data_IF_934199495052
#
_entry.id   IF_934199495052
#
_cell.length_a   1.000
_cell.length_b   1.000
_cell.length_c   1.000
_cell.angle_alpha   90.00
_cell.angle_beta   90.00
_cell.angle_gamma   90.00
#
_symmetry.space_group_name_H-M   'P 1'
#
loop_
_entity.id
_entity.type
_entity.pdbx_description
1 polymer ?
#
# COMPACT_ATOMS: atom_id res chain seq x y z
N UNK A 1 15.59 4.83 2.91
CA UNK A 1 16.02 5.94 3.31
C UNK A 1 14.82 6.86 3.05
N UNK A 2 14.49 7.82 4.47
CA UNK A 2 13.32 8.83 4.19
C UNK A 2 14.67 9.78 5.23
N UNK A 3 14.09 11.52 4.38
CA UNK A 3 14.62 13.11 4.50
C UNK A 3 14.00 13.74 5.16
N UNK A 4 13.67 14.66 5.97
CA UNK A 4 12.93 15.87 5.70
C UNK A 4 13.98 16.81 4.60
N UNK A 5 13.12 17.06 3.87
CA UNK A 5 13.41 18.17 2.18
C UNK A 5 12.93 19.51 3.23
N UNK A 6 12.29 20.06 3.59
CA UNK A 6 11.88 20.87 4.26
C UNK A 6 10.97 20.71 5.65
N UNK A 7 10.37 21.74 6.70
CA UNK A 7 9.25 21.52 7.73
C UNK A 7 8.32 20.57 7.32
N UNK A 8 8.01 21.12 5.98
CA UNK A 8 6.67 20.58 5.33
C UNK A 8 6.48 19.56 4.68
N UNK A 9 7.73 18.90 4.18
CA UNK A 9 7.69 18.34 2.72
C UNK A 9 9.22 17.10 3.66
N UNK A 10 8.85 15.93 3.10
CA UNK A 10 9.22 14.47 3.59
C UNK A 10 9.61 13.73 2.12
N UNK A 11 11.05 13.08 1.93
CA UNK A 11 10.92 12.47 0.70
C UNK A 11 11.70 11.20 1.03
N UNK A 12 11.56 9.89 0.39
CA UNK A 12 11.93 8.40 0.86
C UNK A 12 11.88 7.88 -0.51
N UNK A 13 13.39 7.20 -0.33
CA UNK A 13 13.77 6.09 -1.49
C UNK A 13 13.84 4.75 -0.79
N UNK A 14 13.26 3.94 -1.45
CA UNK A 14 13.94 2.00 -0.56
C UNK A 14 14.01 1.52 -2.18
N UNK A 15 15.47 0.74 -1.72
CA UNK A 15 15.54 -0.26 -2.92
C UNK A 15 15.32 -1.82 -2.06
N UNK A 16 14.76 -2.58 -2.98
CA UNK A 16 14.77 -4.21 -2.67
C UNK A 16 15.07 -5.07 -3.88
N UNK A 17 15.57 -6.51 -3.13
CA UNK A 17 15.61 -7.48 -3.64
C UNK A 17 14.38 -8.73 -3.71
N UNK A 18 13.99 -9.12 -4.64
CA UNK A 18 12.66 -9.57 -4.71
C UNK A 18 12.86 -11.16 -5.36
N UNK A 19 12.66 -11.50 -4.47
CA UNK A 19 12.63 -13.40 -5.06
C UNK A 19 11.65 -14.04 -5.05
N UNK A 20 10.90 -14.62 -5.99
CA UNK A 20 9.65 -15.14 -6.23
C UNK A 20 9.82 -16.72 -6.71
N UNK A 21 9.24 -17.87 -5.95
CA UNK A 21 9.16 -19.08 -6.14
C UNK A 21 7.77 -19.63 -6.08
N UNK A 22 7.45 -19.37 -7.67
CA UNK A 22 6.20 -20.01 -7.76
C UNK A 22 6.02 -21.73 -7.95
N UNK A 23 6.74 -21.86 -8.93
CA UNK A 23 6.78 -23.71 -8.82
C UNK A 23 8.05 -24.59 -8.87
N UNK A 24 8.15 -25.64 -8.30
CA UNK A 24 9.10 -26.33 -8.38
C UNK A 24 9.62 -26.82 -9.52
N UNK A 25 8.49 -26.89 -10.65
CA UNK A 25 8.97 -27.61 -12.03
C UNK A 25 8.77 -26.73 -12.83
N UNK A 26 9.55 -26.24 -14.27
CA UNK A 26 8.63 -25.88 -15.02
C UNK A 26 7.22 -25.65 -15.78
N UNK A 27 6.43 -24.92 -16.12
CA UNK A 27 5.00 -25.00 -16.79
C UNK A 27 5.22 -25.76 -18.43
N UNK A 28 4.67 -26.56 -18.43
CA UNK A 28 4.61 -27.55 -19.85
C UNK A 28 5.41 -28.25 -20.03
N UNK A 29 6.38 -27.23 -21.37
CA UNK A 29 7.62 -28.25 -22.07
C UNK A 29 8.65 -27.71 -22.25
N UNK A 30 9.01 -26.70 -21.13
CA UNK A 30 9.84 -25.86 -20.43
C UNK A 30 11.18 -26.76 -19.15
N UNK A 31 12.09 -26.53 -19.67
CA UNK A 31 13.02 -27.20 -18.62
C UNK A 31 13.57 -25.97 -17.70
N UNK A 32 12.84 -25.98 -16.70
CA UNK A 32 13.29 -24.97 -15.69
C UNK A 32 12.85 -24.75 -14.17
N UNK A 33 13.48 -24.25 -12.83
CA UNK A 33 12.68 -23.37 -11.87
C UNK A 33 11.67 -22.28 -11.69
N UNK A 34 10.76 -22.29 -11.73
CA UNK A 34 10.02 -21.23 -11.70
C UNK A 34 10.04 -19.91 -10.44
N UNK A 35 11.29 -20.23 -10.68
CA UNK A 35 12.31 -18.61 -9.64
C UNK A 35 12.47 -18.13 -10.18
N UNK A 36 12.24 -16.58 -10.13
CA UNK A 36 13.00 -15.62 -10.43
C UNK A 36 13.38 -14.43 -9.35
N UNK A 37 14.67 -13.91 -9.51
CA UNK A 37 15.10 -13.12 -9.06
C UNK A 37 15.49 -11.33 -9.23
N UNK A 38 14.93 -10.27 -8.85
CA UNK A 38 14.97 -9.12 -9.52
C UNK A 38 15.15 -7.83 -8.38
N UNK A 39 15.24 -6.91 -9.00
CA UNK A 39 15.49 -5.55 -7.59
C UNK A 39 14.38 -5.03 -8.23
N UNK A 40 14.13 -4.23 -7.50
CA UNK A 40 13.11 -2.73 -7.27
C UNK A 40 13.45 -1.62 -6.76
N UNK A 41 12.95 -0.43 -6.83
CA UNK A 41 13.12 0.83 -6.48
C UNK A 41 11.74 1.20 -5.92
N UNK A 42 11.78 2.12 -5.05
CA UNK A 42 10.34 2.74 -4.38
C UNK A 42 10.90 4.10 -4.49
N UNK A 43 9.84 5.17 -4.65
CA UNK A 43 9.86 6.46 -4.27
C UNK A 43 8.41 7.00 -3.70
N UNK A 44 9.05 7.80 -2.71
CA UNK A 44 7.63 8.71 -1.76
C UNK A 44 7.65 9.97 -1.77
N UNK A 45 6.87 10.35 -1.41
CA UNK A 45 6.88 12.14 -1.32
C UNK A 45 5.33 12.17 -0.10
N UNK A 46 5.87 12.88 0.45
CA UNK A 46 5.02 13.25 1.64
C UNK A 46 5.13 15.29 2.20
N UNK A 47 3.68 15.55 2.13
CA UNK A 47 3.64 17.16 2.63
C UNK A 47 2.71 17.13 3.60
N UNK A 48 2.82 17.63 4.38
CA UNK A 48 2.25 17.91 5.96
C UNK A 48 2.29 19.41 5.96
N UNK A 49 1.34 20.44 4.69
CA UNK A 49 0.73 21.98 5.22
C UNK A 49 0.73 22.70 6.59
N UNK A 50 0.43 21.58 7.27
CA UNK A 50 -0.39 21.74 8.48
C UNK A 50 -0.78 20.57 9.57
N UNK A 51 -0.36 20.49 10.82
CA UNK A 51 -1.02 19.36 11.43
C UNK A 51 -2.08 18.62 11.46
N UNK A 52 -2.85 19.32 10.45
CA UNK A 52 -3.94 18.58 10.11
C UNK A 52 -4.08 17.94 8.89
N UNK A 53 -3.34 18.47 7.74
CA UNK A 53 -3.50 18.17 6.64
C UNK A 53 -2.23 17.31 5.97
N UNK A 54 -2.08 15.79 5.75
CA UNK A 54 -1.35 15.24 4.88
C UNK A 54 -2.05 14.80 3.30
N UNK A 55 -1.01 15.11 2.62
CA UNK A 55 -0.99 14.90 0.96
C UNK A 55 0.89 14.07 0.64
N UNK A 56 0.45 12.83 0.20
CA UNK A 56 1.25 12.32 0.08
C UNK A 56 1.40 11.47 -1.72
N UNK A 57 2.22 10.53 -2.30
CA UNK A 57 2.00 10.15 -3.24
C UNK A 57 3.52 9.31 -3.08
N UNK A 58 2.98 7.99 -3.44
CA UNK A 58 4.23 6.79 -3.43
C UNK A 58 4.14 5.66 -5.28
N UNK A 59 5.87 5.80 -5.71
CA UNK A 59 5.35 4.95 -6.38
C UNK A 59 6.50 4.01 -6.09
N UNK A 60 6.03 2.90 -6.51
CA UNK A 60 6.72 1.31 -5.90
C UNK A 60 7.21 0.61 -6.92
N UNK A 61 7.75 -0.32 -6.74
CA UNK A 61 8.74 -1.93 -7.52
C UNK A 61 8.87 -1.40 -9.08
N UNK A 62 9.49 0.20 -8.99
CA UNK A 62 10.01 -0.01 -10.20
C UNK A 62 11.20 -0.90 -10.29
N UNK A 63 11.75 -1.54 -11.49
CA UNK A 63 12.76 -2.25 -11.82
C UNK A 63 12.35 -3.17 -13.01
N UNK A 64 13.35 -3.12 -13.27
CA UNK A 64 13.22 -4.34 -14.60
C UNK A 64 12.29 -5.33 -14.47
N UNK A 65 12.03 -6.06 -15.40
CA UNK A 65 10.84 -7.12 -15.92
C UNK A 65 11.97 -8.66 -14.68
N UNK A 66 11.25 -9.15 -14.20
CA UNK A 66 11.53 -10.88 -13.48
C UNK A 66 11.58 -11.44 -14.90
N UNK A 67 12.72 -12.39 -14.90
CA UNK A 67 12.84 -13.75 -16.01
C UNK A 67 12.72 -14.89 -14.87
N UNK A 68 11.74 -15.97 -15.12
CA UNK A 68 12.22 -17.28 -14.62
C UNK A 68 12.74 -18.34 -14.95
N UNK A 69 12.13 -18.42 -16.79
CA UNK A 69 12.91 -19.61 -17.25
C UNK A 69 13.17 -18.77 -18.46
N UNK A 70 12.33 -18.28 -19.26
CA UNK A 70 13.05 -17.52 -20.87
C UNK A 70 12.58 -16.08 -20.59
N UNK A 71 13.67 -15.51 -20.83
CA UNK A 71 14.35 -14.01 -21.20
C UNK A 71 12.66 -13.36 -21.95
N UNK A 72 12.26 -14.09 -23.27
CA UNK A 72 11.34 -13.51 -23.67
C UNK A 72 10.03 -13.80 -23.23
N UNK A 73 9.91 -14.35 -22.01
CA UNK A 73 8.69 -14.12 -21.34
C UNK A 73 8.67 -13.91 -19.89
N UNK A 74 9.64 -12.57 -19.89
CA UNK A 74 9.68 -11.55 -18.77
C UNK A 74 8.39 -10.98 -17.85
N UNK A 75 7.81 -11.33 -16.77
CA UNK A 75 6.94 -10.78 -15.89
C UNK A 75 7.31 -9.82 -15.65
N UNK A 76 6.51 -8.16 -15.72
CA UNK A 76 6.70 -6.91 -15.50
C UNK A 76 6.35 -7.04 -13.98
N UNK A 77 7.55 -6.35 -12.61
CA UNK A 77 7.16 -5.98 -11.71
C UNK A 77 5.77 -5.61 -11.38
N UNK A 78 5.54 -5.96 -10.37
CA UNK A 78 3.89 -5.33 -10.04
C UNK A 78 4.14 -3.75 -9.82
N UNK A 79 4.19 -3.00 -10.54
CA UNK A 79 4.66 -1.73 -10.19
C UNK A 79 3.33 -0.86 -9.61
N UNK A 80 3.04 0.17 -9.12
CA UNK A 80 1.79 0.83 -8.25
C UNK A 80 2.16 2.14 -8.02
N UNK A 81 1.15 2.69 -8.65
CA UNK A 81 1.30 4.51 -7.81
C UNK A 81 0.19 4.67 -6.98
N UNK A 82 0.58 5.41 -6.21
CA UNK A 82 -0.73 5.91 -5.05
C UNK A 82 -0.75 7.42 -4.56
N UNK A 83 -1.92 7.63 -4.46
CA UNK A 83 -1.65 9.22 -3.75
C UNK A 83 -2.82 9.09 -2.84
N UNK A 84 -2.15 9.71 -1.39
CA UNK A 84 -2.76 9.69 -0.64
C UNK A 84 -3.31 11.41 0.17
N UNK A 85 -4.36 11.51 0.66
CA UNK A 85 -4.95 12.72 1.66
C UNK A 85 -5.28 12.22 3.08
N UNK A 86 -4.41 12.94 3.71
CA UNK A 86 -5.15 12.59 5.47
C UNK A 86 -5.76 14.01 6.00
N UNK A 87 -6.74 13.93 6.78
CA UNK A 87 -7.18 14.95 7.63
C UNK A 87 -7.47 14.52 9.12
N UNK A 88 -6.72 15.32 9.79
CA UNK A 88 -7.46 15.19 11.59
C UNK A 88 -7.90 16.27 11.53
N UNK A 89 -9.52 15.68 11.56
CA UNK A 89 -10.71 16.24 11.81
C UNK A 89 -11.07 16.84 13.61
N UNK A 90 -10.10 15.86 14.21
CA UNK A 90 -10.35 16.10 15.61
C UNK A 90 -9.23 16.22 16.33
N UNK A 91 -8.45 16.81 16.96
CA UNK A 91 -6.95 16.80 17.91
C UNK A 91 -7.53 17.53 19.19
N UNK A 92 -7.53 16.79 20.20
CA UNK A 92 -7.84 17.01 21.85
C UNK A 92 -6.83 16.54 22.18
N UNK A 93 -6.32 16.50 23.76
CA UNK A 93 -5.24 16.02 24.44
C UNK A 93 -5.62 14.50 24.63
N UNK A 94 -6.66 13.80 24.72
CA UNK A 94 -7.13 12.80 24.96
C UNK A 94 -7.30 12.16 24.06
N UNK A 95 -7.73 12.72 22.59
CA UNK A 95 -8.55 11.97 21.40
C UNK A 95 -8.09 12.34 20.13
N UNK A 96 -8.14 11.61 19.06
CA UNK A 96 -7.94 12.35 18.11
C UNK A 96 -8.99 11.43 16.56
N UNK A 97 -9.54 12.06 16.04
CA UNK A 97 -10.15 11.61 14.39
C UNK A 97 -9.11 11.85 13.26
N UNK A 98 -9.04 11.09 12.59
CA UNK A 98 -8.38 11.06 11.85
C UNK A 98 -9.14 10.23 10.07
N UNK A 99 -9.32 11.26 9.15
CA UNK A 99 -9.87 10.80 7.74
C UNK A 99 -8.57 10.73 7.25
N UNK A 100 -8.55 9.35 6.21
CA UNK A 100 -7.95 9.01 5.02
C UNK A 100 -8.60 8.51 4.00
N UNK A 101 -7.82 9.42 2.30
CA UNK A 101 -8.44 8.39 2.01
C UNK A 101 -7.34 8.30 0.61
N UNK A 102 -7.64 7.29 -0.16
CA UNK A 102 -5.77 6.55 -1.25
C UNK A 102 -6.78 6.54 -2.40
N UNK A 103 -5.71 6.74 -3.48
CA UNK A 103 -6.44 6.47 -4.62
C UNK A 103 -5.27 5.69 -5.46
N UNK A 104 -5.36 4.15 -5.80
CA UNK A 104 -4.11 3.05 -5.96
C UNK A 104 -4.38 3.36 -6.98
N UNK A 105 -3.17 3.37 -7.86
CA UNK A 105 -3.26 2.97 -9.60
C UNK A 105 -2.54 1.41 -10.06
N UNK A 106 -2.42 0.16 -10.23
CA UNK A 106 -1.58 -0.74 -10.75
C UNK A 106 -0.90 -0.30 -12.34
N UNK A 107 0.16 -0.23 -12.45
CA UNK A 107 1.08 -0.06 -13.80
C UNK A 107 1.68 -1.12 -14.34
N UNK A 108 0.73 -1.80 -15.17
CA UNK A 108 1.09 -3.53 -15.30
C UNK A 108 2.25 -3.50 -16.30
N UNK A 109 2.48 -2.46 -17.12
CA UNK A 109 3.17 -1.99 -18.34
C UNK A 109 4.76 -2.39 -18.04
N UNK A 110 5.52 -2.94 -19.47
CA UNK A 110 6.46 -3.86 -19.52
C UNK A 110 7.80 -2.73 -19.20
N UNK A 111 9.08 -2.56 -18.86
CA UNK A 111 10.35 -2.24 -18.60
C UNK A 111 10.28 -1.16 -17.56
N UNK A 112 11.27 -0.46 -17.50
CA UNK A 112 11.59 0.41 -16.72
C UNK A 112 10.81 1.90 -16.33
N UNK A 113 10.51 2.32 -17.87
CA UNK A 113 9.77 3.41 -18.22
C UNK A 113 8.03 3.38 -18.33
N UNK A 114 7.72 2.17 -17.46
CA UNK A 114 6.21 1.66 -17.35
C UNK A 114 5.23 3.00 -16.64
N UNK A 115 5.79 3.57 -15.54
CA UNK A 115 5.33 4.72 -14.88
C UNK A 115 4.97 6.50 -15.70
N UNK A 116 5.40 5.69 -16.64
CA UNK A 116 4.81 7.44 -17.77
C UNK A 116 4.28 6.97 -18.73
N UNK A 117 4.22 5.26 -19.13
CA UNK A 117 3.56 4.99 -20.20
C UNK A 117 2.33 4.29 -19.87
N UNK A 118 2.13 3.46 -18.25
CA UNK A 118 0.72 3.71 -18.16
C UNK A 118 0.26 4.68 -17.89
N UNK A 119 0.41 6.35 -17.92
CA UNK A 119 -0.80 7.26 -18.24
C UNK A 119 -1.30 7.89 -19.24
N UNK A 120 -1.15 7.07 -20.56
CA UNK A 120 -0.89 7.24 -21.40
C UNK A 120 -1.68 6.14 -22.70
N UNK A 121 -2.11 4.99 -22.13
CA UNK A 121 -3.01 4.07 -22.51
C UNK A 121 -4.15 4.03 -23.29
N UNK A 122 -4.59 5.08 -22.42
CA UNK A 122 -6.55 4.82 -22.89
C UNK A 122 -7.34 6.46 -22.47
N UNK A 123 -8.34 6.31 -23.55
CA UNK A 123 -9.05 7.71 -22.81
C UNK A 123 -9.13 8.01 -21.09
N UNK A 124 -8.84 9.41 -20.87
CA UNK A 124 -8.72 9.96 -19.15
C UNK A 124 -10.37 9.34 -18.63
N UNK A 125 -11.27 9.37 -19.10
CA UNK A 125 -12.28 8.48 -18.26
C UNK A 125 -12.44 7.72 -18.09
N UNK A 126 -11.97 6.63 -18.77
CA UNK A 126 -11.88 5.15 -18.68
C UNK A 126 -10.74 4.70 -17.35
N UNK A 127 -9.65 5.36 -18.05
CA UNK A 127 -8.31 5.07 -16.53
C UNK A 127 -8.43 5.84 -14.97
N UNK A 128 -9.43 6.44 -14.98
CA UNK A 128 -10.07 6.32 -13.78
C UNK A 128 -10.96 5.73 -12.88
N UNK A 129 -11.35 4.96 -13.47
CA UNK A 129 -12.84 3.93 -13.33
C UNK A 129 -11.90 2.49 -13.08
N UNK A 130 -10.32 2.19 -13.75
CA UNK A 130 -9.39 1.07 -13.47
C UNK A 130 -8.77 1.52 -12.04
N UNK A 131 -8.65 2.37 -11.26
CA UNK A 131 -8.80 2.53 -10.06
C UNK A 131 -9.24 2.25 -8.48
N UNK A 132 -8.10 2.13 -7.80
CA UNK A 132 -8.98 1.69 -6.65
C UNK A 132 -8.64 2.56 -5.79
N UNK A 133 -10.02 2.95 -4.75
CA UNK A 133 -10.32 3.52 -4.33
C UNK A 133 -10.57 3.53 -2.68
N UNK A 134 -9.91 3.84 -1.72
CA UNK A 134 -9.86 3.56 -0.21
C UNK A 134 -10.06 4.85 0.37
N UNK A 135 -11.18 4.55 1.34
CA UNK A 135 -11.11 5.87 2.43
C UNK A 135 -10.98 4.56 3.87
N UNK A 136 -11.09 5.68 4.65
CA UNK A 136 -10.58 4.83 6.14
C UNK A 136 -10.91 6.19 7.30
N UNK A 137 -11.12 5.95 8.72
CA UNK A 137 -11.52 6.62 9.46
C UNK A 137 -11.06 5.89 10.99
N UNK A 138 -9.76 7.12 11.48
CA UNK A 138 -9.45 6.31 13.00
C UNK A 138 -9.55 7.34 14.24
N UNK A 139 -10.35 6.47 15.28
CA UNK A 139 -10.58 7.25 16.20
C UNK A 139 -9.72 6.70 17.33
N UNK A 140 -8.75 7.35 17.55
CA UNK A 140 -7.72 7.25 18.76
C UNK A 140 -7.73 7.92 20.13
N UNK A 141 -7.80 7.10 21.15
CA UNK A 141 -7.85 7.86 22.45
C UNK A 141 -6.63 7.90 23.47
N UNK A 142 -6.17 8.30 24.44
CA UNK A 142 -4.70 8.16 25.19
C UNK A 142 -5.25 7.87 26.34
N UNK A 143 -5.26 6.93 26.88
CA UNK A 143 -5.71 6.57 28.12
C UNK A 143 -4.56 6.97 29.39
N UNK A 144 -3.38 7.00 29.12
CA UNK A 144 -2.16 7.77 29.84
C UNK A 144 -0.86 8.55 28.92
N UNK A 145 -0.12 8.95 29.26
CA UNK A 145 1.08 9.23 28.50
C UNK A 145 1.94 7.53 27.30
N UNK A 146 1.54 6.98 27.95
CA UNK A 146 1.88 5.52 27.67
C UNK A 146 1.13 4.01 27.07
N UNK A 147 -0.21 5.08 27.23
CA UNK A 147 -1.51 3.75 26.87
C UNK A 147 -2.13 4.45 26.30
N UNK A 148 -2.88 3.94 24.89
CA UNK A 148 -3.83 4.35 23.70
C UNK A 148 -4.55 2.98 23.19
N UNK A 149 -6.02 3.27 23.03
CA UNK A 149 -6.27 2.47 21.77
C UNK A 149 -6.57 3.15 20.91
N UNK A 150 -6.97 2.47 19.27
CA UNK A 150 -7.96 3.11 18.28
C UNK A 150 -8.68 2.24 17.67
N UNK A 151 -9.72 2.11 17.68
CA UNK A 151 -10.62 1.67 16.39
C UNK A 151 -10.53 2.27 15.07
N UNK A 152 -10.59 1.28 13.92
CA UNK A 152 -10.61 1.79 12.86
C UNK A 152 -11.73 1.25 12.02
N UNK A 153 -12.48 2.32 10.59
CA UNK A 153 -12.82 1.45 9.93
C UNK A 153 -12.72 2.14 8.61
N UNK A 154 -12.81 1.07 7.82
CA UNK A 154 -12.97 1.86 6.59
C UNK A 154 -13.45 0.78 5.42
N UNK A 155 -13.41 1.41 4.03
CA UNK A 155 -13.96 0.68 2.82
C UNK A 155 -12.88 0.87 1.86
N UNK A 156 -12.69 -0.34 0.78
CA UNK A 156 -11.87 -0.42 -0.29
C UNK A 156 -13.01 -0.57 -1.62
N UNK A 157 -12.86 0.25 -2.76
CA UNK A 157 -13.64 -0.05 -3.73
C UNK A 157 -12.47 -0.51 -5.05
N UNK A 158 -12.43 -1.40 -5.39
CA UNK A 158 -11.65 -1.93 -6.67
C UNK A 158 -13.21 -2.52 -7.72
N UNK A 159 -12.74 -1.72 -8.87
CA UNK A 159 -13.42 -1.92 -9.93
C UNK A 159 -12.95 -3.27 -10.83
N UNK A 160 -12.14 -2.95 -11.00
CA UNK A 160 -11.47 -4.54 -12.12
C UNK A 160 -11.56 -5.81 -11.16
N UNK A 161 -11.15 -5.50 -9.73
CA UNK A 161 -10.99 -6.83 -9.21
C UNK A 161 -12.78 -7.08 -8.47
N UNK A 162 -14.12 -6.46 -8.70
CA UNK A 162 -15.39 -6.90 -8.26
C UNK A 162 -14.91 -6.58 -6.79
N UNK A 163 -14.37 -5.85 -6.45
CA UNK A 163 -13.83 -5.98 -4.67
C UNK A 163 -14.44 -4.73 -3.80
N UNK A 164 -15.53 -5.18 -3.01
CA UNK A 164 -16.55 -4.01 -2.09
C UNK A 164 -16.00 -4.59 -0.99
N UNK A 165 -14.63 -4.21 -0.30
CA UNK A 165 -14.01 -4.68 1.06
C UNK A 165 -14.16 -3.50 2.40
N UNK A 166 -15.30 -3.28 3.38
CA UNK A 166 -15.36 -3.29 4.48
C UNK A 166 -14.50 -3.63 5.25
N UNK A 167 -13.65 -2.87 6.21
CA UNK A 167 -12.59 -2.91 6.90
C UNK A 167 -12.91 -2.65 8.07
N UNK A 168 -12.35 -3.26 9.36
CA UNK A 168 -12.29 -2.88 10.63
C UNK A 168 -11.26 -2.92 11.45
N UNK A 169 -10.77 -2.37 12.74
CA UNK A 169 -9.72 -2.69 13.18
C UNK A 169 -9.44 -2.01 14.46
N UNK A 170 -9.02 -2.27 15.66
CA UNK A 170 -8.75 -2.39 16.85
C UNK A 170 -6.87 -2.22 17.07
N UNK A 171 -6.74 -1.32 17.65
CA UNK A 171 -5.11 -1.08 17.92
C UNK A 171 -4.93 -0.90 19.70
N UNK A 172 -4.17 -1.33 20.07
CA UNK A 172 -3.66 -1.18 21.63
C UNK A 172 -2.45 -0.74 21.61
N UNK A 173 -1.93 0.22 21.82
CA UNK A 173 -0.58 0.90 22.82
C UNK A 173 0.13 0.37 23.60
N UNK A 174 0.68 0.24 24.23
CA UNK A 174 1.15 0.21 25.99
C UNK A 174 2.99 0.12 25.74
N UNK A 175 3.38 0.94 26.46
CA UNK A 175 4.36 1.77 26.57
C UNK A 175 5.30 1.60 25.25
N UNK A 176 6.44 0.44 25.11
CA UNK A 176 7.20 0.31 24.37
C UNK A 176 6.10 -1.28 23.41
N UNK A 177 5.24 -1.36 23.57
CA UNK A 177 4.64 -2.28 22.70
C UNK A 177 3.23 -2.08 22.15
N UNK A 178 3.17 -2.29 20.82
CA UNK A 178 1.84 -2.13 20.15
C UNK A 178 0.97 -3.12 19.35
N UNK A 179 -0.36 -3.45 19.08
CA UNK A 179 -0.82 -4.25 18.82
C UNK A 179 -2.03 -4.19 18.08
N UNK A 180 -2.17 -4.37 16.80
CA UNK A 180 -3.11 -4.44 15.68
C UNK A 180 -3.68 -5.63 15.40
N UNK A 181 -5.58 -5.03 15.35
CA UNK A 181 -6.25 -6.07 14.83
C UNK A 181 -7.05 -5.67 13.91
N UNK A 182 -7.03 -6.54 12.72
CA UNK A 182 -7.63 -5.95 11.34
C UNK A 182 -8.60 -7.15 10.80
N UNK A 183 -9.72 -7.00 10.37
CA UNK A 183 -10.98 -7.40 9.80
C UNK A 183 -11.43 -7.30 8.71
N UNK A 184 -11.40 -8.04 7.77
CA UNK A 184 -11.78 -7.34 5.89
C UNK A 184 -12.41 -8.62 5.92
N UNK A 185 -14.20 -7.65 5.87
CA UNK A 185 -15.36 -8.35 5.63
C UNK A 185 -15.69 -8.73 4.13
N UNK A 186 -15.24 -9.18 3.60
CA UNK A 186 -15.87 -9.52 2.03
C UNK A 186 -16.19 -10.87 1.41
N UNK A 187 -17.65 -10.50 0.99
CA UNK A 187 -18.16 -11.98 0.71
C UNK A 187 -17.89 -12.61 -0.13
N UNK A 188 -17.01 -12.18 -1.67
CA UNK A 188 -17.01 -12.85 -2.78
C UNK A 188 -15.67 -12.62 -3.03
N UNK A 189 -14.48 -13.43 -2.26
CA UNK A 189 -13.35 -13.76 -2.99
C UNK A 189 -12.35 -15.16 -1.72
N UNK A 190 -11.12 -15.39 -2.81
CA UNK A 190 -11.07 -16.46 -1.91
C UNK A 190 -10.32 -16.07 -0.66
N UNK A 191 -10.24 -14.89 -0.33
CA UNK A 191 -9.73 -14.37 1.35
C UNK A 191 -10.74 -13.56 1.78
N UNK A 192 -11.82 -14.77 1.81
CA UNK A 192 -12.91 -13.87 2.77
C UNK A 192 -13.20 -13.87 4.46
N UNK A 193 -13.44 -13.11 4.76
CA UNK A 193 -13.28 -12.76 6.20
C UNK A 193 -11.99 -12.99 7.30
N UNK A 194 -10.96 -12.49 6.96
CA UNK A 194 -9.56 -12.51 7.39
C UNK A 194 -9.37 -11.96 8.27
N UNK A 195 -8.94 -12.18 9.21
CA UNK A 195 -8.29 -11.36 10.75
C UNK A 195 -6.70 -11.42 10.65
N UNK A 196 -6.22 -10.36 10.29
CA UNK A 196 -4.96 -9.93 10.41
C UNK A 196 -4.27 -9.46 11.96
N UNK A 197 -3.22 -9.57 12.12
CA UNK A 197 -2.46 -9.46 13.52
C UNK A 197 -1.20 -9.11 13.13
N UNK A 198 -0.88 -8.02 13.89
CA UNK A 198 0.48 -7.48 14.00
C UNK A 198 0.97 -7.33 15.21
N UNK A 199 2.08 -6.97 15.76
CA UNK A 199 2.57 -6.55 16.89
C UNK A 199 4.26 -5.76 16.53
N UNK A 200 4.51 -4.53 17.21
CA UNK A 200 5.42 -3.60 17.18
C UNK A 200 5.97 -3.24 18.30
N UNK A 201 7.11 -3.15 18.31
CA UNK A 201 8.18 -2.24 19.17
C UNK A 201 8.77 -1.31 19.22
N UNK A 202 9.01 -0.37 20.29
CA UNK A 202 9.42 1.16 20.03
C UNK A 202 10.69 0.88 21.45
N UNK A 203 11.94 1.12 20.70
CA UNK A 203 13.29 1.18 21.71
C UNK A 203 13.80 2.65 21.70
#
# INVERSE_FOLDING_TARGET
>A
YGAYISRSISLGITTKLIHQNLAGQGAGAEQGSGTGTSFGGDLGFLWKPSDQFSFGWTLRNVGPNMTFIDADQSDPLPQTFTIGFGWTLLNRNNYSLLFVADVYKPLPDEGFGSFITGWSDGDAGDELKDMDYHVGTEWAYNLSEVTAFAVRAGYSHDHDGNRKTPTFGFGLKYDWATFDLSYFANGGTAVRNVFRFSGGFTF
#
